data_IF_455343862315
#
_entry.id   IF_455343862315
#
_cell.length_a   1.000
_cell.length_b   1.000
_cell.length_c   1.000
_cell.angle_alpha   90.00
_cell.angle_beta   90.00
_cell.angle_gamma   90.00
#
_symmetry.space_group_name_H-M   'P 1'
#
loop_
_entity.id
_entity.type
_entity.pdbx_description
1 polymer ?
#
# COMPACT_ATOMS: atom_id res chain seq x y z
N UNK A 1 -3.13 -13.92 9.60
CA UNK A 1 -1.93 -14.91 9.71
C UNK A 1 -1.36 -15.43 11.04
N UNK A 2 -1.26 -16.72 10.84
CA UNK A 2 -0.88 -17.40 12.13
C UNK A 2 0.98 -16.99 12.03
N UNK A 3 1.50 -16.65 13.63
CA UNK A 3 2.77 -16.05 13.56
C UNK A 3 4.08 -16.99 13.04
N UNK A 4 3.48 -18.19 12.24
CA UNK A 4 4.64 -19.19 11.62
C UNK A 4 4.92 -18.91 10.18
N UNK A 5 3.55 -17.91 9.61
CA UNK A 5 3.09 -17.66 8.40
C UNK A 5 4.15 -16.52 8.38
N UNK A 6 4.69 -15.33 9.60
CA UNK A 6 5.25 -14.44 9.53
C UNK A 6 7.02 -14.90 9.69
N UNK A 7 7.53 -15.71 9.64
CA UNK A 7 8.45 -16.02 10.08
C UNK A 7 8.50 -16.93 8.57
N UNK A 8 7.99 -17.32 7.48
CA UNK A 8 7.96 -17.53 6.17
C UNK A 8 8.22 -16.26 5.16
N UNK A 9 7.61 -15.34 5.50
CA UNK A 9 7.81 -14.07 5.21
C UNK A 9 9.17 -13.75 5.24
N UNK A 10 10.00 -13.68 6.53
CA UNK A 10 11.39 -13.39 6.39
C UNK A 10 12.22 -14.07 5.93
N UNK A 11 11.92 -15.54 4.99
CA UNK A 11 12.69 -16.06 4.54
C UNK A 11 13.49 -15.50 2.93
N UNK A 12 14.24 -16.28 2.28
CA UNK A 12 14.61 -15.93 0.74
C UNK A 12 13.74 -15.64 0.12
N UNK A 13 12.54 -16.65 0.23
CA UNK A 13 11.50 -17.00 -0.57
C UNK A 13 10.50 -16.13 -0.26
N UNK A 14 10.04 -16.45 1.38
CA UNK A 14 8.86 -14.90 1.32
C UNK A 14 9.29 -13.62 1.19
N UNK A 15 10.88 -12.82 1.17
CA UNK A 15 11.05 -12.21 0.62
C UNK A 15 10.71 -11.96 -1.27
N UNK A 16 11.12 -13.05 -1.84
CA UNK A 16 11.04 -13.09 -2.98
C UNK A 16 9.92 -13.17 -3.82
N UNK A 17 9.00 -13.55 -3.10
CA UNK A 17 7.14 -13.21 -3.07
C UNK A 17 6.68 -12.14 -2.75
N UNK A 18 7.65 -11.45 -1.42
CA UNK A 18 6.71 -10.05 -1.55
C UNK A 18 7.23 -9.16 -2.36
N UNK A 19 8.67 -9.28 -2.62
CA UNK A 19 9.20 -8.23 -4.13
C UNK A 19 8.36 -8.54 -5.29
N UNK A 20 8.19 -9.95 -5.34
CA UNK A 20 7.13 -9.91 -6.94
C UNK A 20 6.04 -9.67 -6.65
N UNK A 21 5.46 -9.73 -5.95
CA UNK A 21 3.96 -9.18 -5.53
C UNK A 21 3.99 -7.53 -6.22
N UNK A 22 5.10 -6.50 -5.43
CA UNK A 22 4.95 -5.60 -5.96
C UNK A 22 5.49 -5.35 -7.60
N UNK A 23 6.38 -5.82 -7.47
CA UNK A 23 6.76 -5.74 -9.31
C UNK A 23 5.35 -5.97 -10.18
N UNK A 24 4.23 -6.93 -10.08
CA UNK A 24 3.21 -7.57 -10.37
C UNK A 24 2.09 -6.49 -10.67
N UNK A 25 2.32 -5.77 -9.20
CA UNK A 25 1.47 -4.60 -9.63
C UNK A 25 1.62 -3.44 -10.43
N UNK A 26 3.00 -3.08 -10.34
CA UNK A 26 3.39 -1.95 -11.89
C UNK A 26 3.46 -2.22 -12.82
N UNK A 27 3.68 -4.08 -13.19
CA UNK A 27 3.34 -4.21 -14.63
C UNK A 27 2.19 -4.30 -14.89
N UNK A 28 0.93 -4.11 -13.83
CA UNK A 28 -0.49 -4.21 -13.98
C UNK A 28 -1.01 -3.00 -14.28
N UNK A 29 -0.73 -2.41 -13.64
CA UNK A 29 -1.05 -0.81 -14.05
C UNK A 29 -0.29 -0.30 -15.87
N UNK A 30 0.50 -0.49 -15.59
CA UNK A 30 1.17 -0.38 -17.43
C UNK A 30 0.50 -1.42 -18.48
N UNK A 31 0.16 -2.38 -18.11
CA UNK A 31 -0.19 -3.08 -18.90
C UNK A 31 -2.33 -2.67 -19.06
N UNK A 32 -2.68 -1.95 -18.24
CA UNK A 32 -3.76 -1.75 -17.88
C UNK A 32 -3.82 0.02 -18.46
N UNK A 33 -3.17 0.73 -18.46
CA UNK A 33 -2.64 1.68 -19.43
C UNK A 33 -2.68 1.36 -20.89
N UNK A 34 -1.98 0.61 -21.20
CA UNK A 34 -1.57 0.25 -22.66
C UNK A 34 -2.87 -0.32 -23.31
N UNK A 35 -3.88 -0.86 -22.12
CA UNK A 35 -5.27 -1.37 -23.11
C UNK A 35 -6.38 0.15 -23.21
N UNK A 36 -6.39 0.47 -22.19
CA UNK A 36 -6.33 1.80 -21.95
C UNK A 36 -6.43 2.54 -23.34
N UNK A 37 -4.78 3.08 -23.15
CA UNK A 37 -4.45 3.76 -24.24
C UNK A 37 -5.25 3.93 -26.06
N UNK A 38 -4.98 2.21 -26.18
CA UNK A 38 -5.63 1.32 -27.13
C UNK A 38 -7.19 1.58 -27.14
N UNK A 39 -7.71 1.54 -26.26
CA UNK A 39 -9.45 1.71 -26.17
C UNK A 39 -9.92 2.98 -26.50
N UNK A 40 -9.18 4.02 -25.79
CA UNK A 40 -9.33 5.43 -26.02
C UNK A 40 -8.98 6.40 -27.38
N UNK A 41 -7.26 6.02 -27.55
CA UNK A 41 -7.08 6.68 -28.89
C UNK A 41 -6.38 6.13 -29.71
N UNK A 42 -7.20 4.80 -29.80
CA UNK A 42 -7.04 3.94 -30.89
C UNK A 42 -5.25 3.67 -31.22
N UNK A 43 -4.64 3.73 -30.24
CA UNK A 43 -3.24 3.56 -30.31
C UNK A 43 -2.51 3.68 -29.21
N UNK A 44 -1.15 3.14 -28.83
CA UNK A 44 -0.47 3.32 -28.06
C UNK A 44 0.22 4.70 -27.88
N UNK A 45 -0.18 5.28 -26.61
CA UNK A 45 0.59 6.29 -26.26
C UNK A 45 1.92 6.30 -25.45
N UNK A 46 3.03 6.02 -25.85
CA UNK A 46 4.34 5.78 -25.04
C UNK A 46 4.66 6.45 -24.03
N UNK A 47 4.16 8.16 -24.60
CA UNK A 47 4.94 8.80 -23.44
C UNK A 47 3.85 8.94 -22.28
N UNK A 48 2.59 8.79 -22.46
CA UNK A 48 2.06 8.36 -21.27
C UNK A 48 2.06 7.42 -20.35
N UNK A 49 2.55 6.41 -20.98
CA UNK A 49 3.07 5.27 -20.30
C UNK A 49 4.58 5.46 -19.31
N UNK A 50 5.41 5.80 -19.87
CA UNK A 50 6.50 6.85 -18.76
C UNK A 50 6.38 7.66 -18.29
N UNK A 51 5.40 8.27 -18.58
CA UNK A 51 5.54 9.42 -17.04
C UNK A 51 4.95 8.63 -15.87
N UNK A 52 4.22 7.51 -16.46
CA UNK A 52 3.01 7.11 -15.59
C UNK A 52 4.06 6.35 -14.37
N UNK A 53 4.88 5.42 -14.86
CA UNK A 53 5.90 4.58 -14.17
C UNK A 53 7.02 5.51 -14.04
N UNK A 54 7.42 6.60 -14.65
CA UNK A 54 8.40 7.48 -13.73
C UNK A 54 7.56 8.22 -12.49
N UNK A 55 6.16 8.27 -12.85
CA UNK A 55 5.65 9.08 -11.14
C UNK A 55 5.46 7.76 -9.96
N UNK A 56 5.18 6.81 -10.62
CA UNK A 56 5.69 5.26 -9.45
C UNK A 56 6.95 4.97 -8.72
N UNK A 57 8.29 5.58 -9.81
CA UNK A 57 9.37 5.06 -9.41
C UNK A 57 9.36 6.06 -8.69
N UNK A 58 9.29 7.61 -8.81
CA UNK A 58 9.75 8.93 -8.11
C UNK A 58 9.08 8.72 -6.84
N UNK A 59 7.40 8.10 -6.93
CA UNK A 59 6.72 8.22 -5.77
C UNK A 59 7.53 7.36 -4.66
N UNK A 60 7.50 6.07 -5.20
CA UNK A 60 8.14 5.45 -3.69
C UNK A 60 9.42 5.43 -3.29
N UNK A 61 10.12 6.25 -4.53
CA UNK A 61 11.72 6.12 -3.96
C UNK A 61 12.33 7.77 -2.92
N UNK A 62 10.96 8.62 -3.45
CA UNK A 62 10.78 9.58 -2.64
C UNK A 62 10.17 9.09 -0.92
N UNK A 63 9.45 8.44 -1.51
CA UNK A 63 8.38 8.02 0.18
C UNK A 63 9.56 7.51 1.01
N UNK A 64 9.90 5.96 0.33
CA UNK A 64 10.92 5.05 1.40
C UNK A 64 12.34 5.81 1.41
N UNK A 65 12.82 6.96 0.93
CA UNK A 65 14.17 7.25 1.17
C UNK A 65 14.10 8.59 1.73
N UNK A 66 13.30 9.70 1.62
CA UNK A 66 13.26 11.07 2.33
C UNK A 66 11.54 10.76 3.55
N UNK A 67 10.72 9.60 3.71
CA UNK A 67 10.17 9.78 4.77
C UNK A 67 10.44 9.36 6.10
N UNK A 68 10.98 8.02 6.10
CA UNK A 68 11.58 7.73 7.46
C UNK A 68 12.20 8.42 8.87
N UNK A 69 12.96 9.34 7.79
CA UNK A 69 13.65 10.31 8.74
C UNK A 69 12.62 11.16 9.92
N UNK A 70 11.67 11.96 8.58
CA UNK A 70 10.58 12.98 8.73
C UNK A 70 9.74 12.34 9.45
N UNK A 71 9.01 11.12 9.58
CA UNK A 71 8.31 9.84 10.34
C UNK A 71 8.57 9.99 11.52
N UNK A 72 9.48 9.26 11.65
CA UNK A 72 10.31 9.03 12.74
C UNK A 72 10.73 10.05 14.20
N UNK A 73 10.66 11.31 13.40
CA UNK A 73 11.46 12.82 14.31
C UNK A 73 9.90 12.94 14.51
N UNK A 74 8.75 12.99 14.01
CA UNK A 74 7.17 13.52 14.28
C UNK A 74 6.56 12.56 15.27
N UNK A 75 6.81 11.25 15.23
CA UNK A 75 6.35 10.09 16.35
C UNK A 75 7.26 10.44 17.42
N UNK A 76 8.52 10.72 17.55
CA UNK A 76 8.83 11.18 18.95
C UNK A 76 8.37 12.55 19.09
N UNK A 77 7.97 13.22 18.81
CA UNK A 77 7.68 14.52 19.19
C UNK A 77 6.27 14.30 20.11
N UNK A 78 5.48 13.81 19.16
CA UNK A 78 4.06 13.15 19.77
C UNK A 78 4.14 12.61 20.30
N UNK A 79 5.02 11.53 21.00
CA UNK A 79 4.96 10.43 22.44
C UNK A 79 5.79 11.61 23.21
N UNK A 80 6.74 12.74 23.00
CA UNK A 80 7.36 13.44 24.15
C UNK A 80 6.06 14.70 25.13
N UNK A 81 5.13 14.98 23.98
CA UNK A 81 4.05 15.86 24.34
C UNK A 81 3.25 14.89 25.26
N UNK A 82 3.23 13.85 25.63
CA UNK A 82 2.55 12.67 26.62
C UNK A 82 1.33 12.31 26.04
N UNK A 83 1.06 12.25 24.47
CA UNK A 83 -0.12 11.18 23.83
C UNK A 83 0.83 9.81 23.41
N UNK A 84 1.00 9.12 24.40
CA UNK A 84 1.45 8.01 24.19
C UNK A 84 1.13 6.87 23.49
N UNK A 85 -0.60 6.64 23.22
CA UNK A 85 -1.40 5.91 22.18
C UNK A 85 -1.58 6.72 20.81
N UNK A 86 -1.01 7.85 20.89
CA UNK A 86 -1.25 8.74 19.64
C UNK A 86 -0.52 8.25 18.53
N UNK A 87 0.31 7.28 18.66
CA UNK A 87 1.53 6.86 17.43
C UNK A 87 0.84 5.70 16.27
N UNK A 88 -0.47 5.52 16.74
CA UNK A 88 -0.82 4.74 16.01
C UNK A 88 -2.05 5.47 15.01
N UNK A 89 -2.99 6.82 15.94
CA UNK A 89 -3.56 7.83 15.08
C UNK A 89 -2.84 8.35 14.21
N UNK A 90 -1.35 8.98 14.50
CA UNK A 90 -1.08 9.74 13.39
C UNK A 90 -0.11 9.00 12.58
N UNK A 91 0.18 7.82 12.60
CA UNK A 91 0.65 6.47 11.83
C UNK A 91 -0.36 6.26 10.87
N UNK A 92 -1.71 5.99 10.78
CA UNK A 92 -2.64 6.34 10.31
C UNK A 92 -3.85 7.08 10.01
N UNK A 93 -3.10 8.06 9.66
CA UNK A 93 -3.56 9.78 9.63
C UNK A 93 -2.63 9.85 8.57
N UNK A 94 -1.20 9.43 8.73
CA UNK A 94 -0.51 9.53 7.64
C UNK A 94 -0.55 8.52 5.98
N UNK A 95 -1.17 7.60 7.15
CA UNK A 95 -1.24 5.96 5.47
C UNK A 95 -1.87 7.04 4.78
N UNK A 96 -3.42 7.23 5.38
CA UNK A 96 -4.28 7.84 4.23
C UNK A 96 -4.07 9.10 3.57
N UNK A 97 -3.02 9.95 4.18
CA UNK A 97 -2.47 11.16 3.77
C UNK A 97 -1.56 10.61 2.47
N UNK A 98 -1.04 9.60 2.37
CA UNK A 98 -0.07 8.83 1.74
C UNK A 98 -0.64 8.31 0.50
N UNK A 99 -1.92 7.75 0.52
CA UNK A 99 -2.81 6.54 0.09
C UNK A 99 -3.35 8.34 -0.98
N UNK A 100 -3.88 9.18 -0.24
CA UNK A 100 -4.91 9.90 -0.87
C UNK A 100 -3.93 11.16 -2.08
N UNK A 101 -2.76 11.25 -1.72
CA UNK A 101 -1.45 11.75 -2.42
C UNK A 101 -0.96 10.99 -3.54
N UNK A 102 -1.35 9.83 -3.41
CA UNK A 102 -0.89 8.73 -4.40
C UNK A 102 -2.49 8.79 -5.27
N UNK A 103 -3.48 9.14 -4.95
CA UNK A 103 -4.41 8.89 -5.85
C UNK A 103 -4.78 10.76 -6.46
N UNK A 104 -4.18 11.47 -5.98
CA UNK A 104 -4.10 12.69 -6.34
C UNK A 104 -3.07 12.83 -7.84
N UNK A 105 -1.72 12.05 -7.76
CA UNK A 105 -0.74 11.73 -8.72
C UNK A 105 -1.45 10.96 -10.16
N UNK A 106 -2.48 10.65 -9.90
CA UNK A 106 -3.18 9.57 -10.49
C UNK A 106 -2.86 8.16 -10.57
N UNK A 107 -1.98 7.65 -9.27
CA UNK A 107 -1.13 6.42 -8.82
C UNK A 107 -2.58 5.89 -8.33
N UNK A 108 -3.03 4.41 -7.91
CA UNK A 108 -2.99 3.86 -7.30
C UNK A 108 -2.88 3.92 -5.58
N UNK A 109 -4.28 4.12 -4.67
CA UNK A 109 -3.93 4.82 -3.39
C UNK A 109 -3.19 3.50 -2.76
N UNK A 110 -3.06 2.04 -3.02
CA UNK A 110 -1.85 1.19 -2.34
C UNK A 110 -0.34 1.50 -3.20
N UNK A 111 -0.13 2.48 -3.80
CA UNK A 111 0.84 3.09 -4.08
C UNK A 111 1.54 3.97 -3.87
N UNK A 112 0.24 4.55 -2.23
CA UNK A 112 0.83 5.49 -1.11
C UNK A 112 0.84 5.13 0.07
N UNK A 113 0.02 3.53 -0.14
CA UNK A 113 0.03 3.65 1.22
C UNK A 113 1.36 2.33 1.89
N UNK A 114 1.88 1.38 0.92
CA UNK A 114 2.63 0.63 1.15
C UNK A 114 4.00 0.99 0.84
N UNK A 115 4.80 1.96 0.54
CA UNK A 115 5.80 2.71 0.71
C UNK A 115 6.06 2.96 2.20
N UNK A 116 4.74 4.09 2.36
CA UNK A 116 4.42 4.96 3.57
C UNK A 116 4.70 3.32 5.10
N UNK A 117 3.92 2.33 4.61
CA UNK A 117 3.98 1.21 5.36
C UNK A 117 5.53 0.75 5.70
N UNK A 118 6.31 0.46 4.43
CA UNK A 118 8.01 0.60 4.54
C UNK A 118 8.63 1.37 5.12
N UNK A 119 8.13 2.90 5.20
CA UNK A 119 9.20 3.99 6.06
C UNK A 119 9.06 4.06 7.02
N UNK A 120 7.73 3.15 7.92
CA UNK A 120 7.38 2.92 9.10
C UNK A 120 8.05 1.66 9.73
N UNK A 121 8.43 0.90 8.97
CA UNK A 121 9.18 -0.40 9.47
C UNK A 121 10.41 0.27 9.94
N UNK A 122 10.92 1.46 9.34
CA UNK A 122 12.20 1.73 9.48
C UNK A 122 12.28 2.14 10.89
N UNK A 123 11.00 2.98 11.44
CA UNK A 123 11.11 3.70 12.81
C UNK A 123 11.29 2.76 13.95
N UNK A 124 11.12 2.96 15.29
CA UNK A 124 11.24 2.59 16.49
C UNK A 124 9.93 2.37 17.17
N UNK A 125 9.15 2.98 16.60
CA UNK A 125 7.92 2.53 16.23
C UNK A 125 6.96 1.68 15.71
N UNK A 126 7.73 0.73 14.80
CA UNK A 126 7.27 -0.34 14.01
C UNK A 126 6.03 -1.31 14.46
N UNK A 127 6.66 -2.26 15.85
CA UNK A 127 6.10 -3.24 16.82
C UNK A 127 4.77 -2.39 16.88
N UNK A 128 4.97 -1.07 18.00
CA UNK A 128 3.43 -0.87 18.49
C UNK A 128 2.77 -0.51 17.36
N UNK A 129 3.18 -0.36 16.10
CA UNK A 129 1.91 0.55 14.63
C UNK A 129 1.42 -0.68 14.35
N UNK A 130 3.02 -1.82 13.77
CA UNK A 130 2.26 -3.08 13.48
C UNK A 130 0.97 -4.22 14.21
N UNK A 131 1.52 -4.44 15.42
CA UNK A 131 -0.22 -4.91 16.48
C UNK A 131 -1.04 -4.98 16.47
N UNK A 132 -1.24 -3.66 16.17
CA UNK A 132 -2.73 -2.41 16.46
C UNK A 132 -3.25 -2.54 15.03
N UNK A 133 -2.58 -2.40 13.66
CA UNK A 133 -2.95 -2.35 12.44
C UNK A 133 -3.31 -3.91 12.24
N UNK A 134 -3.06 -4.65 13.12
CA UNK A 134 -3.14 -5.64 12.79
C UNK A 134 -4.28 -6.70 13.55
N UNK A 135 -4.81 -5.90 14.07
CA UNK A 135 -6.01 -5.63 15.14
C UNK A 135 -6.93 -5.26 14.42
N UNK A 136 -6.88 -4.44 13.61
CA UNK A 136 -7.89 -3.40 12.34
C UNK A 136 -8.07 -4.06 11.19
N UNK A 137 -6.75 -4.76 10.85
CA UNK A 137 -7.15 -5.64 9.72
C UNK A 137 -7.67 -7.12 9.97
N UNK A 138 -7.30 -7.59 10.96
CA UNK A 138 -8.25 -9.02 10.85
C UNK A 138 -9.52 -9.04 10.98
N UNK A 139 -10.00 -7.45 12.36
CA UNK A 139 -11.33 -7.82 13.03
C UNK A 139 -12.29 -7.18 12.05
N UNK A 140 -11.76 -6.11 11.05
CA UNK A 140 -12.34 -5.22 9.67
C UNK A 140 -12.72 -5.45 9.08
N UNK A 141 -11.47 -4.75 8.45
CA UNK A 141 -10.97 -4.83 6.87
C UNK A 141 -11.23 -5.90 6.19
N UNK A 142 -10.71 -6.84 6.53
CA UNK A 142 -10.94 -8.41 6.00
C UNK A 142 -11.77 -9.04 5.95
N UNK A 143 -12.58 -9.29 6.92
CA UNK A 143 -14.19 -9.34 7.07
C UNK A 143 -14.73 -8.80 6.27
N UNK A 144 -14.77 -7.71 6.43
CA UNK A 144 -15.89 -6.35 4.91
C UNK A 144 -15.05 -6.70 3.60
N UNK A 145 -13.84 -7.15 3.49
CA UNK A 145 -13.58 -7.20 2.13
C UNK A 145 -14.29 -8.63 1.53
N UNK A 146 -14.19 -9.51 2.07
CA UNK A 146 -14.97 -11.14 1.43
C UNK A 146 -16.19 -10.79 2.18
N UNK A 147 -16.97 -10.05 2.38
CA UNK A 147 -18.45 -9.59 2.32
C UNK A 147 -18.43 -9.01 1.14
N UNK A 148 -17.51 -7.93 0.65
CA UNK A 148 -17.98 -6.85 -0.75
C UNK A 148 -17.75 -7.89 -1.90
N UNK A 149 -16.42 -8.75 -1.70
CA UNK A 149 -16.36 -9.80 -3.13
C UNK A 149 -17.47 -10.69 -2.87
N UNK A 150 -18.05 -11.12 -1.86
CA UNK A 150 -19.58 -12.03 -1.34
C UNK A 150 -20.68 -11.64 -2.59
N UNK A 151 -20.68 -10.09 -1.86
CA UNK A 151 -22.05 -9.44 -2.31
C UNK A 151 -22.09 -9.32 -4.38
N UNK A 152 -20.95 -9.15 -4.89
CA UNK A 152 -20.67 -8.98 -6.07
C UNK A 152 -20.50 -9.84 -7.11
N UNK A 153 -20.91 -11.49 -6.25
CA UNK A 153 -21.44 -12.22 -7.15
C UNK A 153 -22.71 -12.87 -7.34
N UNK A 154 -23.30 -12.68 -8.45
CA UNK A 154 -24.88 -13.12 -8.88
C UNK A 154 -24.76 -13.96 -8.93
N UNK A 155 -25.54 -14.85 -7.76
CA UNK A 155 -25.72 -16.17 -7.74
C UNK A 155 -26.16 -16.98 -9.04
N UNK A 156 -27.05 -16.15 -9.67
CA UNK A 156 -27.89 -16.31 -10.74
C UNK A 156 -27.48 -16.87 -12.63
N UNK A 157 -25.92 -16.51 -12.25
CA UNK A 157 -24.85 -16.80 -13.46
C UNK A 157 -24.27 -18.12 -12.97
N UNK A 158 -24.78 -18.97 -11.65
CA UNK A 158 -24.24 -19.81 -11.81
C UNK A 158 -25.46 -21.59 -11.88
N UNK A 159 -26.71 -20.80 -12.20
CA UNK A 159 -27.70 -21.56 -11.57
C UNK A 159 -28.41 -21.97 -13.36
N UNK A 160 -27.47 -21.08 -14.20
CA UNK A 160 -28.07 -21.17 -15.64
C UNK A 160 -26.96 -22.10 -16.44
#
# INVERSE_FOLDING_TARGET
MVPMELDALKTVEGNTILTAAIVDYILGIVILSIVISMLVHGGINPIGIELIFAKVIIFILVTVYLIPPAIDRLLRKVVHLGFADSTITLSMAALFAFAYLAEHMNLASILGAYPFGLSLSETKFRKPIFEHTRILDHSMFIPLFFVDVGMSIRLGAFLR
#
